data_IF_213197034858
#
_entry.id   IF_213197034858
#
_cell.length_a   1.000
_cell.length_b   1.000
_cell.length_c   1.000
_cell.angle_alpha   90.00
_cell.angle_beta   90.00
_cell.angle_gamma   90.00
#
_symmetry.space_group_name_H-M   'P 1'
#
loop_
_entity.id
_entity.type
_entity.pdbx_description
1 polymer ?
#
# COMPACT_ATOMS: atom_id res chain seq x y z
N UNK A 1 3.48 -32.80 -22.11
CA UNK A 1 3.31 -33.13 -20.55
C UNK A 1 3.73 -31.71 -19.89
N UNK A 2 2.83 -30.70 -19.66
CA UNK A 2 2.84 -29.52 -18.98
C UNK A 2 3.27 -29.55 -17.77
N UNK A 3 4.37 -28.86 -17.15
CA UNK A 3 4.88 -29.59 -15.89
C UNK A 3 4.01 -28.05 -15.06
N UNK A 4 3.14 -29.26 -14.02
CA UNK A 4 2.77 -28.04 -13.21
C UNK A 4 3.43 -27.04 -12.41
N UNK A 5 2.76 -25.77 -12.69
CA UNK A 5 3.38 -25.01 -11.93
C UNK A 5 3.78 -25.00 -10.66
N UNK A 6 5.11 -25.27 -10.49
CA UNK A 6 5.13 -25.48 -8.40
C UNK A 6 4.76 -24.14 -7.92
N UNK A 7 3.84 -24.66 -6.56
CA UNK A 7 3.40 -23.46 -5.40
C UNK A 7 4.71 -22.90 -4.93
N UNK A 8 4.97 -21.67 -5.18
CA UNK A 8 6.21 -21.16 -4.29
C UNK A 8 5.98 -20.67 -3.09
N UNK A 9 4.25 -20.59 -2.88
CA UNK A 9 4.13 -19.68 -1.64
C UNK A 9 4.55 -20.42 -0.40
N UNK A 10 4.37 -21.57 -0.16
CA UNK A 10 5.28 -22.14 1.12
C UNK A 10 6.59 -21.70 1.29
N UNK A 11 7.48 -21.93 0.24
CA UNK A 11 8.98 -21.60 0.52
C UNK A 11 8.86 -20.58 0.35
N UNK A 12 8.72 -19.41 -0.36
CA UNK A 12 8.71 -17.73 0.22
C UNK A 12 8.42 -17.41 1.67
N UNK A 13 7.09 -17.64 1.75
CA UNK A 13 6.81 -17.77 3.56
C UNK A 13 7.63 -17.94 4.30
N UNK A 14 8.08 -19.66 4.02
CA UNK A 14 9.27 -20.25 5.15
C UNK A 14 10.52 -19.22 5.03
N UNK A 15 11.18 -18.88 4.10
CA UNK A 15 12.49 -17.94 3.17
C UNK A 15 12.06 -16.53 4.66
N UNK A 16 10.84 -15.93 4.24
CA UNK A 16 10.48 -14.93 5.27
C UNK A 16 10.91 -14.61 6.57
N UNK A 17 10.08 -15.58 6.82
CA UNK A 17 10.40 -16.41 8.09
C UNK A 17 11.47 -16.60 9.20
N UNK A 18 12.92 -16.64 8.50
CA UNK A 18 13.88 -17.56 8.73
C UNK A 18 14.90 -15.85 8.85
N UNK A 19 14.42 -14.81 7.41
CA UNK A 19 15.08 -14.01 7.64
C UNK A 19 14.87 -12.43 8.76
N UNK A 20 13.99 -12.80 9.61
CA UNK A 20 13.52 -12.28 10.73
C UNK A 20 12.54 -11.10 10.45
N UNK A 21 12.75 -10.01 11.37
CA UNK A 21 11.72 -8.78 11.60
C UNK A 21 11.36 -8.02 10.80
N UNK A 22 12.53 -7.74 9.57
CA UNK A 22 12.57 -6.75 8.62
C UNK A 22 12.32 -6.64 7.41
N UNK A 23 11.73 -8.02 7.17
CA UNK A 23 10.94 -8.38 5.44
C UNK A 23 12.50 -8.53 4.74
N UNK A 24 12.10 -8.80 3.26
CA UNK A 24 13.06 -9.00 2.80
C UNK A 24 13.07 -8.11 1.10
N UNK A 25 13.48 -7.47 0.39
CA UNK A 25 13.51 -7.07 -0.66
C UNK A 25 13.20 -8.30 -1.59
N UNK A 26 12.20 -7.23 -2.46
CA UNK A 26 11.96 -9.05 -3.38
C UNK A 26 12.37 -9.44 -4.11
N UNK A 27 14.05 -8.35 -4.65
CA UNK A 27 14.61 -8.95 -6.21
C UNK A 27 15.82 -9.71 -4.68
N UNK A 28 16.00 -9.82 -3.60
CA UNK A 28 16.88 -10.69 -2.54
C UNK A 28 16.06 -11.96 -2.43
N UNK A 29 14.55 -12.07 -2.50
CA UNK A 29 13.59 -13.36 -2.22
C UNK A 29 14.04 -14.00 -3.59
N UNK A 30 14.29 -13.56 -4.70
CA UNK A 30 14.46 -13.96 -5.99
C UNK A 30 15.80 -14.34 -6.07
N UNK A 31 16.74 -13.95 -6.03
CA UNK A 31 18.09 -14.12 -6.07
C UNK A 31 18.42 -15.56 -5.38
N UNK A 32 18.31 -15.47 -3.44
CA UNK A 32 18.28 -16.20 -2.69
C UNK A 32 17.71 -17.57 -3.32
N UNK A 33 16.46 -17.33 -3.37
CA UNK A 33 15.79 -18.70 -3.66
C UNK A 33 16.14 -19.34 -5.03
N UNK A 34 16.40 -18.42 -6.42
CA UNK A 34 17.17 -19.52 -7.35
C UNK A 34 18.41 -20.04 -6.86
N UNK A 35 19.15 -19.46 -6.23
CA UNK A 35 20.62 -20.29 -5.45
C UNK A 35 20.36 -21.59 -5.02
N UNK A 36 19.15 -21.25 -3.94
CA UNK A 36 18.58 -22.68 -3.02
C UNK A 36 18.01 -23.62 -3.92
N UNK A 37 17.72 -23.38 -4.45
CA UNK A 37 16.54 -24.07 -5.60
C UNK A 37 17.04 -25.02 -7.16
N UNK A 38 18.22 -24.72 -7.20
CA UNK A 38 19.09 -24.84 -8.33
C UNK A 38 18.24 -24.73 -9.57
N UNK A 39 17.06 -24.17 -9.77
CA UNK A 39 16.36 -23.49 -10.47
C UNK A 39 16.42 -22.32 -11.52
N UNK A 40 16.87 -22.45 -12.62
CA UNK A 40 17.53 -21.39 -13.71
C UNK A 40 16.39 -20.39 -13.69
N UNK A 41 15.34 -20.55 -13.23
CA UNK A 41 13.61 -19.99 -14.00
C UNK A 41 13.15 -19.51 -13.15
N UNK A 42 13.18 -19.29 -11.69
CA UNK A 42 12.82 -18.49 -10.66
C UNK A 42 13.06 -16.82 -10.84
N UNK A 43 12.15 -16.57 -11.95
CA UNK A 43 12.16 -15.23 -12.04
C UNK A 43 11.18 -14.47 -11.41
N UNK A 44 11.12 -13.02 -11.62
CA UNK A 44 10.50 -12.20 -10.41
C UNK A 44 9.12 -11.98 -10.24
N UNK A 45 8.86 -12.39 -11.66
CA UNK A 45 7.90 -12.18 -12.40
C UNK A 45 6.46 -13.04 -11.47
N UNK A 46 6.98 -14.75 -11.32
CA UNK A 46 6.36 -15.65 -10.42
C UNK A 46 6.15 -15.35 -9.18
N UNK A 47 7.31 -14.41 -8.65
CA UNK A 47 7.34 -14.50 -6.98
C UNK A 47 6.74 -13.16 -6.51
N UNK A 48 6.29 -12.10 -7.84
CA UNK A 48 5.78 -11.37 -7.78
C UNK A 48 3.81 -11.74 -7.39
N UNK A 49 3.71 -12.68 -8.62
CA UNK A 49 2.71 -13.10 -9.09
C UNK A 49 2.03 -14.36 -7.68
N UNK A 50 3.19 -14.75 -6.87
CA UNK A 50 2.73 -15.39 -5.63
C UNK A 50 2.33 -14.58 -4.50
N UNK A 51 3.15 -13.57 -4.21
CA UNK A 51 2.97 -12.17 -3.26
C UNK A 51 1.51 -11.82 -3.33
N UNK A 52 1.50 -11.62 -4.62
CA UNK A 52 -0.12 -10.81 -4.64
C UNK A 52 -1.47 -11.42 -4.83
N UNK A 53 -1.27 -13.00 -4.97
CA UNK A 53 -2.51 -13.82 -5.53
C UNK A 53 -2.16 -14.80 -3.55
N UNK A 54 -1.60 -14.36 -2.75
CA UNK A 54 -1.81 -15.01 -1.40
C UNK A 54 -2.14 -13.91 -0.90
N UNK A 55 -3.07 -14.11 0.55
CA UNK A 55 -2.87 -13.57 1.76
C UNK A 55 -2.01 -13.30 2.78
N UNK A 56 -1.08 -14.27 2.96
CA UNK A 56 0.05 -14.60 3.76
C UNK A 56 0.96 -13.56 3.66
N UNK A 57 1.47 -12.78 2.72
CA UNK A 57 2.23 -11.54 2.74
C UNK A 57 1.40 -10.04 2.51
N UNK A 58 2.35 -9.66 3.04
CA UNK A 58 2.05 -7.88 2.85
C UNK A 58 3.47 -7.52 2.39
N UNK A 59 3.43 -6.68 1.43
CA UNK A 59 4.08 -5.61 0.44
C UNK A 59 4.03 -4.20 1.51
N UNK A 60 5.31 -3.85 1.39
CA UNK A 60 5.21 -1.97 1.53
C UNK A 60 6.85 -1.79 0.74
N UNK A 61 6.54 -0.71 -0.41
CA UNK A 61 7.49 -0.40 -1.29
C UNK A 61 7.85 -1.99 -1.87
N UNK A 62 9.60 -2.13 -2.11
CA UNK A 62 9.81 -3.30 -2.83
C UNK A 62 10.16 -4.21 -1.40
N UNK A 63 9.48 -3.93 -0.52
CA UNK A 63 9.68 -5.12 1.11
C UNK A 63 8.72 -5.69 0.72
N UNK A 64 9.22 -7.47 1.25
CA UNK A 64 7.85 -8.36 1.42
C UNK A 64 7.92 -8.70 2.83
N UNK A 65 7.20 -8.78 3.90
CA UNK A 65 6.98 -9.62 5.01
C UNK A 65 5.56 -10.10 5.02
N UNK A 66 5.64 -11.85 5.55
CA UNK A 66 5.03 -12.80 5.86
C UNK A 66 4.13 -12.33 6.62
N UNK A 67 2.83 -12.61 6.78
CA UNK A 67 1.58 -12.32 7.25
C UNK A 67 1.02 -13.26 7.49
N UNK A 68 0.67 -13.52 8.79
CA UNK A 68 -0.76 -14.41 10.00
C UNK A 68 -1.40 -13.37 10.78
N UNK A 69 -2.37 -14.10 11.34
CA UNK A 69 -3.33 -13.77 11.65
C UNK A 69 -3.24 -14.66 13.46
N UNK A 70 -2.07 -15.05 13.14
CA UNK A 70 -1.99 -16.35 14.16
C UNK A 70 -1.59 -15.54 15.50
N UNK A 71 -1.82 -15.82 16.74
CA UNK A 71 -1.49 -14.91 18.02
C UNK A 71 -0.96 -15.68 19.22
N UNK A 72 -0.44 -15.18 20.19
CA UNK A 72 -0.26 -15.61 21.07
C UNK A 72 -1.05 -15.29 22.36
N UNK A 73 -1.51 -16.31 23.06
CA UNK A 73 -2.65 -15.95 24.19
C UNK A 73 -2.08 -15.82 25.63
N UNK A 74 -3.02 -14.63 25.96
CA UNK A 74 -2.52 -13.42 26.98
C UNK A 74 -3.05 -14.24 28.07
N UNK A 75 -3.37 -15.33 27.98
CA UNK A 75 -4.03 -16.04 29.35
C UNK A 75 -2.96 -17.41 29.75
N UNK A 76 -2.77 -18.16 30.87
CA UNK A 76 -2.35 -19.30 31.42
C UNK A 76 -2.59 -20.61 30.74
N UNK A 77 -1.64 -21.44 30.02
CA UNK A 77 -1.95 -22.41 29.23
C UNK A 77 -3.11 -22.83 29.81
N UNK A 78 -3.39 -23.76 30.98
CA UNK A 78 -5.01 -24.08 31.41
C UNK A 78 -6.10 -23.54 31.21
N UNK A 79 -6.26 -22.76 30.58
CA UNK A 79 -7.57 -21.82 30.56
C UNK A 79 -8.25 -22.57 29.35
N UNK A 80 -9.35 -22.31 29.17
CA UNK A 80 -10.99 -22.73 28.50
C UNK A 80 -10.14 -23.43 27.39
N UNK A 81 -10.35 -25.02 26.99
CA UNK A 81 -10.20 -25.33 25.90
C UNK A 81 -10.25 -25.20 24.29
N UNK A 82 -11.43 -23.99 24.39
CA UNK A 82 -11.65 -23.67 23.35
C UNK A 82 -11.01 -22.18 22.12
N UNK A 83 -10.10 -22.20 23.23
CA UNK A 83 -8.73 -20.68 22.87
C UNK A 83 -8.52 -21.13 21.40
N UNK A 84 -8.27 -19.93 20.82
CA UNK A 84 -8.13 -20.75 18.90
C UNK A 84 -7.01 -19.38 19.05
N UNK A 85 -5.98 -19.07 20.23
CA UNK A 85 -4.37 -18.59 20.02
C UNK A 85 -3.41 -19.67 20.97
N UNK A 86 -1.87 -19.31 20.37
CA UNK A 86 -1.21 -19.94 20.89
C UNK A 86 -0.88 -19.85 22.27
N UNK A 87 -0.79 -21.19 23.14
CA UNK A 87 -0.11 -21.34 24.55
C UNK A 87 1.56 -21.15 24.69
N UNK A 88 1.67 -20.38 24.27
CA UNK A 88 3.11 -19.81 24.32
C UNK A 88 3.18 -18.70 24.93
N UNK A 89 4.51 -18.72 25.93
CA UNK A 89 5.22 -17.68 26.54
C UNK A 89 5.73 -16.75 25.46
N UNK A 90 5.03 -15.56 25.91
CA UNK A 90 5.80 -14.48 24.67
C UNK A 90 7.15 -14.20 24.58
N UNK A 91 8.19 -13.91 25.61
CA UNK A 91 9.31 -14.13 25.91
C UNK A 91 10.11 -15.19 25.22
N UNK A 92 9.42 -16.49 25.56
CA UNK A 92 10.17 -17.68 25.21
C UNK A 92 9.87 -17.02 23.69
N UNK A 93 8.94 -17.23 23.36
CA UNK A 93 9.39 -17.30 21.43
C UNK A 93 10.00 -15.92 21.01
N UNK A 94 9.50 -14.92 21.76
CA UNK A 94 10.33 -13.52 20.75
C UNK A 94 11.63 -13.31 21.53
N UNK A 95 12.22 -14.24 22.33
CA UNK A 95 13.67 -13.39 22.74
C UNK A 95 13.95 -14.71 23.35
N UNK A 96 13.69 -16.32 23.72
CA UNK A 96 14.21 -16.94 23.92
C UNK A 96 14.71 -16.92 25.25
N UNK A 97 14.56 -15.72 26.54
CA UNK A 97 14.22 -15.06 27.27
C UNK A 97 13.45 -15.12 28.77
N UNK A 98 12.90 -16.09 28.53
CA UNK A 98 11.73 -16.14 29.89
C UNK A 98 12.41 -16.56 31.07
N UNK A 99 12.34 -15.68 32.07
CA UNK A 99 13.20 -16.05 33.29
C UNK A 99 12.12 -17.40 34.06
N UNK A 100 11.07 -17.53 34.05
CA UNK A 100 10.58 -19.07 34.68
C UNK A 100 10.59 -20.14 33.86
N UNK A 101 11.61 -20.12 32.54
CA UNK A 101 12.05 -21.56 31.99
C UNK A 101 10.65 -22.70 32.23
N UNK A 102 10.71 -24.20 32.68
CA UNK A 102 10.13 -24.81 33.12
C UNK A 102 8.66 -24.09 33.83
N UNK A 103 9.01 -23.68 34.64
CA UNK A 103 8.06 -23.29 35.86
C UNK A 103 6.72 -22.42 35.23
N UNK A 104 6.78 -21.86 33.88
CA UNK A 104 5.96 -20.88 33.08
C UNK A 104 5.20 -21.16 32.97
N UNK A 105 3.67 -20.52 33.38
CA UNK A 105 2.18 -20.56 33.50
C UNK A 105 1.94 -20.20 31.89
N UNK A 106 2.18 -19.84 31.56
CA UNK A 106 1.90 -19.58 29.65
C UNK A 106 2.19 -20.45 28.91
N UNK A 107 3.15 -21.45 29.34
CA UNK A 107 4.10 -22.91 28.72
C UNK A 107 5.03 -22.83 27.38
N UNK A 108 5.59 -23.58 27.25
CA UNK A 108 6.67 -23.27 26.46
C UNK A 108 6.88 -24.47 25.70
N UNK A 109 6.02 -25.38 25.60
CA UNK A 109 5.87 -26.50 24.56
C UNK A 109 5.12 -26.09 23.30
N UNK A 110 5.99 -26.48 22.27
CA UNK A 110 5.74 -25.96 21.14
C UNK A 110 4.87 -27.20 20.28
N UNK A 111 4.95 -28.06 21.09
CA UNK A 111 4.64 -29.72 20.09
C UNK A 111 3.49 -29.71 20.84
N UNK A 112 2.54 -29.35 21.49
CA UNK A 112 1.66 -29.18 22.76
C UNK A 112 0.25 -29.74 21.58
N UNK A 113 -0.97 -30.45 21.90
CA UNK A 113 -2.03 -30.99 21.23
C UNK A 113 -2.87 -29.78 20.56
N UNK A 114 -2.90 -29.18 21.76
CA UNK A 114 -3.42 -27.59 21.63
C UNK A 114 -2.62 -27.23 20.05
N UNK A 115 -1.49 -26.53 20.53
CA UNK A 115 -0.73 -26.08 19.51
C UNK A 115 -0.33 -26.45 18.44
N UNK A 116 -0.57 -27.45 18.24
CA UNK A 116 -0.57 -28.42 16.93
C UNK A 116 -1.74 -27.88 16.05
N UNK A 117 -3.43 -28.20 16.54
CA UNK A 117 -4.23 -27.89 16.34
C UNK A 117 -4.44 -26.77 15.97
N UNK A 118 -3.77 -25.45 16.64
CA UNK A 118 -3.89 -24.55 16.07
C UNK A 118 -2.96 -23.74 14.93
N UNK A 119 -1.78 -24.34 14.88
CA UNK A 119 -1.14 -23.98 13.85
C UNK A 119 -1.35 -24.81 12.34
N UNK A 120 -2.63 -25.82 12.75
CA UNK A 120 -2.69 -26.66 11.25
C UNK A 120 -4.22 -25.89 11.05
N UNK A 121 -4.67 -25.02 11.79
CA UNK A 121 -6.01 -24.32 12.00
C UNK A 121 -5.79 -23.24 11.01
N UNK A 122 -4.47 -22.89 11.25
CA UNK A 122 -3.87 -21.57 10.41
C UNK A 122 -2.89 -21.76 9.60
N UNK A 123 -3.09 -23.33 9.04
CA UNK A 123 -2.21 -23.90 7.47
C UNK A 123 -0.79 -23.50 8.03
N UNK A 124 -0.01 -23.56 9.08
CA UNK A 124 1.08 -23.33 9.48
C UNK A 124 2.18 -24.49 9.81
N UNK A 125 1.46 -25.53 10.22
CA UNK A 125 1.68 -26.68 10.32
C UNK A 125 3.24 -27.56 9.91
N UNK A 126 3.35 -26.77 8.80
CA UNK A 126 4.73 -27.09 8.24
C UNK A 126 5.47 -26.30 8.71
N UNK A 127 5.64 -25.47 9.55
CA UNK A 127 6.75 -24.43 10.03
C UNK A 127 7.33 -24.80 11.65
N UNK A 128 8.51 -24.71 11.19
CA UNK A 128 9.40 -25.08 12.72
C UNK A 128 9.07 -23.93 14.07
N UNK A 129 9.38 -23.98 15.05
CA UNK A 129 9.28 -23.08 16.06
C UNK A 129 10.33 -21.62 15.36
N UNK A 130 11.71 -22.15 14.79
CA UNK A 130 12.10 -20.87 14.68
C UNK A 130 11.36 -19.83 13.50
N UNK A 131 10.55 -20.71 12.66
CA UNK A 131 10.19 -20.02 11.40
C UNK A 131 8.65 -19.11 12.14
N UNK A 132 8.03 -20.00 13.30
CA UNK A 132 6.53 -19.51 13.91
C UNK A 132 7.58 -18.39 14.54
N UNK A 133 8.54 -18.33 15.06
CA UNK A 133 9.57 -17.16 16.00
C UNK A 133 9.92 -15.50 14.99
N UNK A 134 10.88 -15.89 13.92
CA UNK A 134 10.62 -14.92 13.11
C UNK A 134 9.27 -14.44 12.47
N UNK A 135 7.99 -15.19 11.97
CA UNK A 135 6.90 -14.99 11.65
C UNK A 135 6.54 -13.89 12.80
N UNK A 136 6.57 -14.43 14.19
CA UNK A 136 5.53 -13.39 15.34
C UNK A 136 6.75 -12.32 15.53
N UNK A 137 7.98 -12.28 15.65
CA UNK A 137 8.62 -11.12 15.43
C UNK A 137 8.35 -9.55 14.69
N UNK A 138 7.75 -10.54 13.12
CA UNK A 138 7.69 -9.11 12.43
C UNK A 138 6.27 -8.60 12.87
N UNK A 139 6.46 -6.91 12.91
CA UNK A 139 5.68 -5.93 13.05
C UNK A 139 4.20 -6.36 12.74
N UNK A 140 4.70 -6.54 11.30
CA UNK A 140 3.00 -6.71 11.23
C UNK A 140 1.39 -7.47 11.84
N UNK A 141 2.40 -8.39 12.37
CA UNK A 141 2.21 -9.85 13.12
C UNK A 141 2.29 -9.60 14.92
N UNK A 142 2.77 -8.74 15.09
CA UNK A 142 2.59 -8.28 16.55
C UNK A 142 1.10 -7.65 17.08
N UNK A 143 1.01 -7.87 18.36
CA UNK A 143 -0.06 -7.01 19.41
C UNK A 143 0.55 -6.10 20.33
N UNK A 144 -1.10 -5.52 21.38
CA UNK A 144 -0.29 -5.32 22.76
C UNK A 144 0.32 -5.93 23.15
N UNK A 145 0.10 -7.46 23.46
CA UNK A 145 0.53 -7.91 24.31
C UNK A 145 1.83 -8.93 23.82
N UNK A 146 2.59 -8.58 22.76
CA UNK A 146 3.89 -8.85 22.05
C UNK A 146 4.53 -7.95 21.55
N UNK A 147 4.15 -6.32 22.07
CA UNK A 147 5.04 -4.99 21.47
C UNK A 147 5.25 -4.35 22.99
N UNK A 148 6.70 -3.78 23.28
CA UNK A 148 6.71 -3.09 24.51
C UNK A 148 5.87 -1.52 24.21
N UNK A 149 5.34 -1.00 25.34
CA UNK A 149 4.52 0.26 25.57
C UNK A 149 5.82 1.40 26.04
N UNK A 150 5.64 2.41 25.92
CA UNK A 150 6.11 3.54 26.69
C UNK A 150 5.31 3.53 27.97
N UNK A 151 6.44 3.99 28.88
CA UNK A 151 5.88 3.77 30.26
C UNK A 151 5.09 5.08 30.46
N UNK A 152 3.60 5.41 30.72
CA UNK A 152 3.33 6.46 30.81
C UNK A 152 3.75 7.14 32.58
N UNK A 153 3.60 5.89 33.45
CA UNK A 153 4.77 6.69 34.79
C UNK A 153 5.79 7.89 34.27
N UNK A 154 6.94 7.25 33.40
CA UNK A 154 8.21 7.68 33.05
C UNK A 154 7.63 9.28 32.69
N UNK A 155 6.67 8.92 31.70
CA UNK A 155 6.64 10.25 30.96
C UNK A 155 5.22 11.23 31.98
N UNK A 156 5.21 10.85 32.86
CA UNK A 156 4.58 11.83 33.94
C UNK A 156 4.94 12.63 35.00
N UNK A 157 4.76 13.31 35.54
CA UNK A 157 5.45 14.08 36.87
C UNK A 157 6.22 13.62 37.66
N UNK A 158 5.03 11.98 38.13
CA UNK A 158 5.63 11.29 39.72
C UNK A 158 6.44 10.56 39.29
N UNK A 159 7.02 10.42 37.89
CA UNK A 159 7.91 9.43 37.32
C UNK A 159 7.40 7.56 37.70
N UNK A 160 8.52 6.94 37.44
CA UNK A 160 8.24 5.54 37.38
C UNK A 160 8.86 4.73 38.72
N UNK A 161 7.72 4.62 39.48
CA UNK A 161 8.59 3.58 40.93
C UNK A 161 9.37 2.15 40.64
N UNK A 162 8.60 1.99 39.36
CA UNK A 162 9.38 0.64 39.30
C UNK A 162 11.15 0.54 38.68
N UNK A 163 11.57 1.75 38.02
CA UNK A 163 12.69 2.31 37.73
C UNK A 163 13.12 1.09 36.53
N UNK A 164 14.42 0.35 36.63
CA UNK A 164 14.89 -0.62 35.73
C UNK A 164 14.28 -2.01 35.55
N UNK A 165 13.41 -2.21 36.61
CA UNK A 165 12.33 -3.24 36.54
C UNK A 165 11.01 -3.14 36.06
N UNK A 166 10.58 -1.78 35.56
CA UNK A 166 10.18 -1.80 34.64
C UNK A 166 9.75 -2.31 33.47
N UNK A 167 8.66 -2.80 33.13
CA UNK A 167 7.84 -3.41 31.61
C UNK A 167 7.93 -2.80 30.66
N UNK A 168 7.84 -1.36 30.68
CA UNK A 168 7.80 -0.34 29.67
C UNK A 168 8.72 0.50 29.69
N UNK A 169 9.15 0.81 28.36
CA UNK A 169 10.48 2.13 27.92
C UNK A 169 9.78 3.06 28.48
N UNK A 170 10.97 3.64 29.02
CA UNK A 170 11.28 4.50 30.21
C UNK A 170 12.18 5.97 28.70
N UNK A 171 11.50 6.51 28.02
CA UNK A 171 12.22 7.40 27.32
C UNK A 171 11.51 8.13 26.88
N UNK A 172 11.44 9.99 26.61
CA UNK A 172 10.51 10.97 26.64
C UNK A 172 9.38 10.61 25.49
N UNK A 173 8.42 10.38 25.42
CA UNK A 173 6.78 10.35 24.56
C UNK A 173 7.50 11.66 23.16
N UNK A 174 7.23 12.69 23.95
CA UNK A 174 7.36 14.13 22.83
C UNK A 174 8.90 14.15 22.36
N UNK A 175 9.69 13.20 22.94
CA UNK A 175 11.16 12.97 21.79
C UNK A 175 11.29 12.44 21.02
N UNK A 176 10.48 11.50 21.44
CA UNK A 176 10.53 10.38 20.35
C UNK A 176 8.94 11.00 18.84
N UNK A 177 8.03 11.75 19.55
CA UNK A 177 7.39 12.07 18.55
C UNK A 177 8.01 13.95 17.92
N UNK A 178 9.64 13.70 17.97
CA UNK A 178 10.15 15.16 17.58
C UNK A 178 9.44 16.22 17.43
N UNK A 179 8.57 16.35 19.19
CA UNK A 179 8.09 17.53 19.82
C UNK A 179 8.68 18.01 21.33
N UNK A 180 9.78 17.57 21.48
CA UNK A 180 10.45 17.88 22.82
C UNK A 180 11.17 19.27 22.90
N UNK A 181 10.94 20.19 23.43
CA UNK A 181 11.68 21.40 23.31
C UNK A 181 13.10 21.06 24.16
N UNK A 182 13.79 19.57 24.37
CA UNK A 182 15.47 19.56 24.54
C UNK A 182 15.67 20.26 25.85
N UNK A 183 16.32 21.47 26.29
CA UNK A 183 16.80 21.94 26.76
C UNK A 183 16.69 22.07 28.47
N UNK A 184 15.16 21.79 28.94
CA UNK A 184 14.70 21.68 30.25
C UNK A 184 13.67 20.65 30.02
N UNK A 185 14.07 19.60 29.28
CA UNK A 185 13.03 18.10 29.39
C UNK A 185 13.88 17.33 30.50
N UNK A 186 12.77 17.05 31.72
CA UNK A 186 13.28 16.64 32.78
C UNK A 186 13.24 14.20 32.68
N UNK A 187 12.88 14.44 31.31
CA UNK A 187 12.34 12.70 31.12
C UNK A 187 14.15 12.52 29.84
N UNK A 188 13.99 11.43 30.16
CA UNK A 188 15.19 10.40 29.50
C UNK A 188 15.01 10.81 28.09
N UNK A 189 15.70 10.95 27.52
CA UNK A 189 16.02 11.02 25.76
C UNK A 189 17.36 9.95 25.41
N UNK A 190 18.33 9.60 26.20
CA UNK A 190 19.13 8.55 25.94
C UNK A 190 18.70 7.07 25.68
N UNK A 191 19.33 6.10 24.76
CA UNK A 191 18.82 4.95 24.83
C UNK A 191 19.92 3.79 26.05
N UNK A 192 19.19 4.01 26.72
CA UNK A 192 20.09 3.75 28.48
C UNK A 192 19.63 1.98 28.29
N UNK A 193 20.25 1.64 29.17
CA UNK A 193 20.23 0.09 29.78
C UNK A 193 18.77 -0.43 29.88
N UNK A 194 17.83 0.56 30.24
CA UNK A 194 16.54 0.32 31.13
C UNK A 194 15.99 0.54 29.41
N UNK A 195 15.89 0.92 28.38
CA UNK A 195 15.39 1.02 27.14
C UNK A 195 16.31 -0.34 26.25
N UNK A 196 17.08 -0.33 26.35
CA UNK A 196 17.29 -1.76 25.50
C UNK A 196 17.29 -2.67 26.35
N UNK A 197 17.17 -3.22 27.31
CA UNK A 197 16.55 -4.76 27.88
C UNK A 197 15.46 -4.44 27.57
N UNK A 198 14.42 -3.82 27.77
CA UNK A 198 12.90 -4.00 27.82
C UNK A 198 12.57 -4.69 25.88
N UNK A 199 13.30 -3.49 24.87
CA UNK A 199 13.60 -4.17 23.62
C UNK A 199 14.02 -5.52 23.81
N UNK A 200 15.17 -5.78 23.87
CA UNK A 200 15.40 -7.46 23.93
C UNK A 200 14.65 -8.27 24.40
N UNK A 201 14.08 -7.69 26.02
CA UNK A 201 12.78 -8.81 26.36
C UNK A 201 11.94 -9.18 25.44
N UNK A 202 11.23 -7.82 24.29
CA UNK A 202 10.54 -8.12 23.25
C UNK A 202 11.00 -9.23 22.26
N UNK A 203 12.34 -8.92 21.68
CA UNK A 203 13.09 -9.68 20.99
C UNK A 203 13.17 -8.58 19.44
N UNK A 204 13.56 -7.19 20.41
CA UNK A 204 14.02 -6.55 19.64
C UNK A 204 15.71 -6.03 19.22
N UNK A 205 16.37 -6.00 18.27
CA UNK A 205 17.52 -5.82 18.02
C UNK A 205 18.04 -4.24 18.43
N UNK A 206 19.00 -4.74 19.65
CA UNK A 206 19.67 -3.26 20.05
C UNK A 206 21.01 -2.75 19.88
N UNK A 207 21.67 -3.70 18.94
CA UNK A 207 22.70 -3.72 18.26
C UNK A 207 22.65 -2.41 17.17
N UNK A 208 22.15 -1.45 17.31
CA UNK A 208 22.03 -0.14 15.88
C UNK A 208 22.32 0.83 16.37
N UNK A 209 22.76 1.96 15.56
CA UNK A 209 22.77 3.49 16.06
C UNK A 209 21.76 3.83 16.71
N UNK A 210 21.69 4.77 17.65
CA UNK A 210 20.31 5.15 18.52
C UNK A 210 18.96 5.89 18.00
N UNK A 211 19.68 6.53 16.72
CA UNK A 211 18.86 7.18 15.73
C UNK A 211 17.79 5.86 15.38
N UNK A 212 18.71 5.07 14.94
CA UNK A 212 17.71 3.47 14.64
C UNK A 212 16.73 3.00 15.79
N UNK A 213 17.23 3.28 16.53
CA UNK A 213 16.57 2.47 18.05
C UNK A 213 15.08 3.60 18.26
N UNK A 214 15.81 4.98 18.42
CA UNK A 214 14.40 5.60 18.65
C UNK A 214 13.19 5.81 17.00
N UNK A 215 13.72 5.30 16.24
CA UNK A 215 12.52 5.07 14.61
C UNK A 215 11.98 4.15 15.24
N UNK A 216 12.41 2.76 15.81
CA UNK A 216 12.21 1.48 16.18
C UNK A 216 11.23 1.87 17.11
N UNK A 217 11.54 2.64 18.33
CA UNK A 217 10.61 3.09 19.30
C UNK A 217 9.09 3.79 18.94
N UNK A 218 9.65 4.62 17.80
CA UNK A 218 8.60 5.37 17.43
C UNK A 218 7.24 4.65 16.73
N UNK A 219 7.89 3.90 15.78
CA UNK A 219 7.53 2.77 14.51
C UNK A 219 6.44 2.18 15.27
N UNK A 220 7.02 1.10 16.80
CA UNK A 220 7.12 0.42 17.75
C UNK A 220 5.50 0.92 18.18
N UNK A 221 5.41 2.13 18.30
CA UNK A 221 4.27 3.04 19.97
C UNK A 221 3.42 3.40 19.22
N UNK A 222 3.72 3.95 17.91
CA UNK A 222 2.47 5.33 17.13
C UNK A 222 1.56 4.33 16.68
N UNK A 223 2.02 2.99 16.71
CA UNK A 223 0.24 1.88 16.90
C UNK A 223 -0.54 2.01 17.28
N UNK A 224 -1.17 2.78 17.41
CA UNK A 224 -3.00 2.68 17.91
C UNK A 224 -3.64 0.91 17.31
N UNK A 225 -3.16 0.04 18.29
CA UNK A 225 -3.74 -1.27 18.14
C UNK A 225 -5.34 -0.76 17.46
N UNK A 226 -5.48 -1.05 16.47
CA UNK A 226 -7.11 -1.39 16.51
C UNK A 226 -7.06 -2.93 17.20
N UNK A 227 -7.18 -3.24 18.27
CA UNK A 227 -7.77 -4.21 18.91
C UNK A 227 -8.70 -4.55 18.56
N UNK A 228 -9.25 -5.13 17.70
CA UNK A 228 -10.45 -5.82 17.72
C UNK A 228 -10.54 -6.83 18.96
N UNK A 229 -11.45 -6.48 19.99
CA UNK A 229 -11.36 -7.08 21.20
C UNK A 229 -12.09 -8.09 20.97
N UNK A 230 -11.84 -9.88 21.33
CA UNK A 230 -12.81 -10.78 20.93
C UNK A 230 -13.70 -10.75 21.20
N UNK A 231 -14.61 -10.68 20.02
CA UNK A 231 -16.07 -10.42 20.25
C UNK A 231 -16.29 -11.63 18.95
N UNK A 232 -16.89 -13.12 19.51
CA UNK A 232 -18.04 -13.86 19.01
C UNK A 232 -18.50 -13.71 17.64
N UNK A 233 -18.41 -14.93 17.00
CA UNK A 233 -18.52 -15.77 15.70
C UNK A 233 -18.58 -14.91 14.23
N UNK A 234 -17.72 -15.11 13.23
CA UNK A 234 -17.21 -14.67 12.39
C UNK A 234 -18.63 -14.07 11.51
N UNK A 235 -19.39 -13.14 11.40
CA UNK A 235 -20.41 -12.56 10.36
C UNK A 235 -19.85 -12.57 8.77
N UNK A 236 -19.96 -13.31 7.78
CA UNK A 236 -19.38 -12.36 7.00
C UNK A 236 -20.07 -11.21 5.98
N UNK A 237 -18.70 -10.41 6.24
CA UNK A 237 -18.75 -9.27 5.60
C UNK A 237 -18.24 -9.24 4.23
N UNK A 238 -18.63 -9.30 3.30
CA UNK A 238 -18.02 -9.36 2.00
C UNK A 238 -18.07 -7.43 1.94
N UNK A 239 -16.76 -7.57 1.35
CA UNK A 239 -16.21 -6.31 1.22
C UNK A 239 -16.68 -5.44 0.42
N UNK A 240 -17.55 -4.27 0.64
CA UNK A 240 -18.38 -3.58 -0.27
C UNK A 240 -17.68 -2.95 -1.21
N UNK A 241 -18.19 -2.80 -2.52
CA UNK A 241 -17.24 -2.23 -3.68
C UNK A 241 -17.09 -1.12 -3.28
N UNK A 242 -15.59 -0.30 -3.80
CA UNK A 242 -15.13 1.17 -3.51
C UNK A 242 -16.38 1.41 -5.13
N UNK A 243 -16.88 2.87 -5.09
CA UNK A 243 -17.69 3.51 -5.41
C UNK A 243 -17.04 4.67 -6.48
N UNK A 244 -17.05 4.93 -7.62
CA UNK A 244 -16.16 5.22 -8.50
C UNK A 244 -15.88 7.01 -8.29
N UNK A 245 -17.03 7.69 -7.18
CA UNK A 245 -17.41 8.90 -6.92
C UNK A 245 -15.89 9.48 -6.15
N UNK A 246 -15.66 10.50 -6.13
CA UNK A 246 -14.53 11.57 -5.21
C UNK A 246 -15.11 11.66 -3.91
N UNK A 247 -14.44 11.60 -2.66
CA UNK A 247 -14.80 12.22 -1.26
C UNK A 247 -15.05 13.46 -1.50
N UNK A 248 -16.03 14.41 -1.45
CA UNK A 248 -16.44 15.40 -1.11
C UNK A 248 -15.82 16.09 0.13
N UNK A 249 -15.46 15.35 1.07
CA UNK A 249 -15.09 16.02 1.98
C UNK A 249 -13.54 16.02 2.33
N UNK A 250 -13.27 14.44 1.31
CA UNK A 250 -11.19 14.84 1.37
C UNK A 250 -11.00 15.96 0.52
N UNK A 251 -11.83 16.14 -0.86
CA UNK A 251 -10.91 17.31 -1.49
C UNK A 251 -11.53 19.29 -0.99
N UNK A 252 -11.98 18.86 0.55
CA UNK A 252 -12.47 20.03 1.46
C UNK A 252 -11.17 19.96 2.19
N UNK A 253 -10.58 18.48 2.40
CA UNK A 253 -9.50 18.72 3.59
C UNK A 253 -9.92 18.04 4.90
N UNK A 254 -11.26 17.82 5.10
CA UNK A 254 -12.06 17.50 6.59
C UNK A 254 -12.05 15.83 6.46
N UNK A 255 -12.00 14.97 5.38
CA UNK A 255 -12.55 13.49 5.74
C UNK A 255 -11.41 12.71 6.94
N UNK A 256 -12.18 12.72 7.94
CA UNK A 256 -11.86 11.51 8.89
C UNK A 256 -12.34 10.04 8.97
N UNK A 257 -12.81 9.78 7.84
CA UNK A 257 -13.31 8.96 7.73
C UNK A 257 -12.35 7.36 7.18
N UNK A 258 -12.07 6.58 8.52
CA UNK A 258 -11.31 5.63 8.26
C UNK A 258 -11.91 4.16 7.61
N UNK A 259 -12.99 4.32 6.71
CA UNK A 259 -13.13 3.57 5.62
C UNK A 259 -13.98 4.10 4.93
N UNK A 260 -13.69 5.25 4.33
CA UNK A 260 -14.60 6.29 3.34
C UNK A 260 -14.46 4.80 1.93
N UNK A 261 -15.96 5.29 1.33
CA UNK A 261 -15.87 4.61 0.26
C UNK A 261 -15.88 4.96 -0.64
N UNK A 262 -15.07 6.59 -1.15
CA UNK A 262 -15.07 7.35 -2.00
C UNK A 262 -13.95 7.41 -2.23
N UNK A 263 -13.38 7.82 -3.27
CA UNK A 263 -11.98 8.30 -3.65
C UNK A 263 -11.21 9.60 -2.94
N UNK A 264 -10.44 9.11 -2.07
CA UNK A 264 -9.12 10.08 -1.46
C UNK A 264 -8.21 10.38 -2.37
N UNK A 265 -8.01 11.54 -3.11
CA UNK A 265 -6.65 11.95 -3.96
C UNK A 265 -6.66 13.58 -3.76
N UNK A 266 -5.12 13.44 -3.21
CA UNK A 266 -5.12 14.75 -3.52
C UNK A 266 -5.44 15.63 -5.00
N UNK A 267 -5.80 15.19 -5.96
CA UNK A 267 -5.99 15.97 -7.43
C UNK A 267 -7.68 15.77 -7.45
N UNK A 268 -7.99 16.60 -8.53
CA UNK A 268 -9.04 16.73 -8.59
C UNK A 268 -9.48 15.74 -9.89
N UNK A 269 -8.29 14.57 -10.38
CA UNK A 269 -8.47 13.77 -11.25
C UNK A 269 -7.66 12.01 -10.24
N UNK A 270 -8.30 11.04 -11.45
CA UNK A 270 -7.62 9.94 -10.85
C UNK A 270 -8.08 8.74 -12.12
N UNK A 271 -6.51 8.93 -12.72
CA UNK A 271 -6.56 7.42 -14.12
C UNK A 271 -6.93 5.84 -13.04
N UNK A 272 -7.09 5.12 -13.12
CA UNK A 272 -8.10 4.07 -12.83
C UNK A 272 -7.82 2.60 -14.36
N UNK A 273 -7.41 1.51 -13.80
CA UNK A 273 -7.68 0.50 -14.53
C UNK A 273 -8.58 -0.37 -14.66
N UNK A 274 -8.98 -1.54 -15.12
CA UNK A 274 -9.94 -2.71 -15.12
C UNK A 274 -8.90 -3.85 -15.04
N UNK A 275 -8.99 -4.66 -14.30
CA UNK A 275 -8.91 -6.51 -14.48
C UNK A 275 -9.80 -7.39 -14.25
N UNK A 276 -10.22 -7.00 -12.78
CA UNK A 276 -11.57 -7.21 -12.87
C UNK A 276 -12.38 -6.81 -11.79
N UNK A 277 -11.56 -5.60 -11.67
CA UNK A 277 -13.09 -4.30 -10.84
C UNK A 277 -12.09 -3.37 -10.88
N UNK A 278 -12.78 -1.77 -10.99
CA UNK A 278 -11.91 -0.87 -11.37
C UNK A 278 -10.76 -0.40 -9.85
N UNK A 279 -9.43 -0.70 -10.18
CA UNK A 279 -8.19 -0.20 -9.24
C UNK A 279 -7.70 1.10 -9.42
N UNK A 280 -7.19 2.35 -8.64
CA UNK A 280 -6.44 3.82 -9.41
C UNK A 280 -5.58 3.42 -9.42
N UNK A 281 -4.56 3.88 -10.17
CA UNK A 281 -3.43 3.84 -10.00
C UNK A 281 -2.85 4.69 -8.80
N UNK A 282 -1.04 4.03 -8.20
CA UNK A 282 -0.60 4.90 -7.68
C UNK A 282 -0.30 6.21 -7.52
N UNK A 283 -0.29 7.12 -6.53
CA UNK A 283 -0.62 8.75 -6.93
C UNK A 283 0.56 9.20 -7.49
N UNK A 284 2.25 8.61 -7.78
CA UNK A 284 3.17 9.04 -8.49
C UNK A 284 2.60 8.45 -10.19
N UNK A 285 2.44 7.41 -10.41
CA UNK A 285 1.90 6.80 -11.55
C UNK A 285 0.85 8.21 -12.22
N UNK A 286 -0.09 8.02 -11.35
CA UNK A 286 -1.48 9.11 -11.59
C UNK A 286 -1.04 10.20 -12.15
N UNK A 287 -0.20 10.99 -11.45
CA UNK A 287 0.52 12.32 -11.80
C UNK A 287 1.55 11.86 -12.94
N UNK A 288 1.85 11.21 -13.11
CA UNK A 288 3.03 10.93 -14.41
C UNK A 288 2.10 10.97 -15.97
N UNK A 289 0.94 10.16 -15.52
CA UNK A 289 0.40 9.84 -16.60
C UNK A 289 -0.63 10.94 -16.51
N UNK A 290 -1.03 11.71 -15.98
CA UNK A 290 -2.21 12.94 -16.22
C UNK A 290 -0.69 14.08 -17.17
N UNK A 291 0.49 14.28 -16.55
CA UNK A 291 1.68 15.13 -17.15
C UNK A 291 1.49 14.54 -18.53
N UNK A 292 1.64 13.43 -18.73
CA UNK A 292 2.19 13.17 -20.51
C UNK A 292 0.93 13.33 -21.40
N UNK A 293 -0.76 12.87 -20.15
CA UNK A 293 -1.51 13.21 -20.79
C UNK A 293 -1.94 13.91 -21.48
N UNK A 294 -1.98 15.25 -20.80
CA UNK A 294 -1.63 16.80 -20.96
C UNK A 294 -1.04 17.29 -22.42
N UNK A 295 -0.17 16.62 -23.03
CA UNK A 295 0.40 16.80 -24.22
C UNK A 295 -0.46 16.33 -25.02
N UNK A 296 -0.90 16.96 -25.72
CA UNK A 296 -1.80 16.73 -27.20
C UNK A 296 -0.81 15.67 -28.30
N UNK A 297 0.78 16.08 -28.17
CA UNK A 297 1.30 15.25 -28.70
C UNK A 297 1.82 14.25 -28.36
N UNK A 298 1.80 13.76 -26.98
CA UNK A 298 2.24 11.96 -27.14
C UNK A 298 0.70 11.20 -27.06
N UNK A 299 1.28 9.95 -27.64
CA UNK A 299 -0.16 9.06 -28.23
C UNK A 299 0.33 8.11 -27.00
N UNK A 300 1.56 7.62 -26.21
CA UNK A 300 1.37 6.75 -25.50
C UNK A 300 2.33 7.04 -24.36
N UNK A 301 1.69 7.23 -23.21
CA UNK A 301 2.68 7.35 -22.55
C UNK A 301 3.72 6.05 -21.51
N UNK A 302 4.62 6.03 -21.37
CA UNK A 302 5.87 5.40 -20.86
C UNK A 302 5.45 5.45 -19.66
N UNK A 303 5.63 4.23 -18.46
CA UNK A 303 5.59 4.52 -17.27
C UNK A 303 6.42 4.16 -16.92
N UNK A 304 7.25 4.51 -15.83
CA UNK A 304 7.92 4.01 -14.52
C UNK A 304 8.01 2.21 -14.00
N UNK A 305 8.55 1.51 -14.68
CA UNK A 305 8.29 0.05 -13.77
C UNK A 305 8.38 0.09 -12.17
N UNK A 306 9.25 0.86 -12.06
CA UNK A 306 9.20 1.14 -10.36
C UNK A 306 8.24 1.23 -9.22
N UNK A 307 7.21 1.82 -10.24
CA UNK A 307 5.75 1.96 -8.96
C UNK A 307 4.56 1.09 -9.57
N UNK A 308 4.08 0.52 -11.01
CA UNK A 308 3.28 -0.52 -11.06
C UNK A 308 3.94 -1.43 -12.37
N UNK A 309 3.01 -2.61 -12.43
CA UNK A 309 3.32 -3.75 -13.51
C UNK A 309 2.33 -2.97 -14.87
N UNK A 310 2.17 -1.53 -15.26
CA UNK A 310 2.19 -1.23 -16.02
C UNK A 310 3.39 -0.50 -17.10
N UNK A 311 3.63 -0.72 -18.24
CA UNK A 311 4.71 -0.25 -18.88
C UNK A 311 4.25 0.85 -19.95
N UNK A 312 2.78 0.95 -19.99
CA UNK A 312 2.48 2.02 -21.13
C UNK A 312 1.22 2.34 -21.12
N UNK A 313 0.58 3.60 -21.36
CA UNK A 313 -0.35 3.68 -21.38
C UNK A 313 -0.64 4.18 -22.73
N UNK A 314 -1.56 3.91 -23.33
CA UNK A 314 -1.54 4.48 -24.74
C UNK A 314 -3.11 5.27 -24.77
N UNK A 315 -3.27 6.57 -25.01
CA UNK A 315 -4.36 7.30 -25.04
C UNK A 315 -5.31 7.26 -25.73
N UNK A 316 -4.97 7.23 -26.95
CA UNK A 316 -5.61 6.97 -28.23
C UNK A 316 -6.59 5.88 -28.01
N UNK A 317 -6.05 4.52 -27.26
CA UNK A 317 -7.09 3.45 -27.52
C UNK A 317 -7.84 3.39 -26.22
N UNK A 318 -7.25 4.35 -25.22
CA UNK A 318 -7.84 4.18 -23.81
C UNK A 318 -7.67 2.81 -23.33
N UNK A 319 -6.00 2.38 -23.47
CA UNK A 319 -5.77 0.87 -22.85
C UNK A 319 -4.39 1.29 -22.36
N UNK A 320 -3.82 0.47 -21.11
CA UNK A 320 -2.59 0.42 -20.54
C UNK A 320 -2.29 -1.04 -21.08
N UNK A 321 -1.26 -1.66 -21.30
CA UNK A 321 -0.34 -2.58 -21.97
C UNK A 321 0.00 -2.50 -20.32
N UNK A 322 0.39 -3.98 -19.86
CA UNK A 322 0.88 -4.53 -18.76
C UNK A 322 2.40 -5.13 -19.12
N UNK A 323 3.63 -5.20 -17.91
CA UNK A 323 4.47 -6.10 -18.81
C UNK A 323 4.64 -6.97 -19.74
N UNK A 324 3.26 -8.08 -19.46
CA UNK A 324 3.42 -9.13 -20.06
C UNK A 324 2.16 -8.82 -21.59
N UNK A 325 2.50 -7.92 -21.81
CA UNK A 325 1.50 -7.05 -23.16
C UNK A 325 0.50 -7.31 -23.36
N UNK A 326 -0.61 -7.86 -22.48
CA UNK A 326 -1.98 -7.86 -22.22
C UNK A 326 -2.66 -6.00 -22.04
N UNK A 327 -3.45 -5.59 -22.82
CA UNK A 327 -4.18 -4.61 -22.30
C UNK A 327 -5.84 -4.98 -21.84
N UNK A 328 -4.86 -3.81 -20.80
CA UNK A 328 -5.65 -3.41 -19.77
C UNK A 328 -7.17 -2.37 -19.77
N UNK A 329 -8.27 -2.16 -20.00
CA UNK A 329 -9.06 -0.97 -19.76
C UNK A 329 -8.55 -0.03 -18.99
N UNK A 330 -8.42 1.35 -19.17
CA UNK A 330 -8.41 2.31 -18.71
C UNK A 330 -9.38 3.60 -18.16
N UNK A 331 -9.38 4.38 -17.08
CA UNK A 331 -10.90 5.24 -17.59
C UNK A 331 -9.89 6.59 -16.34
N UNK A 332 -10.25 7.96 -16.93
CA UNK A 332 -9.39 9.05 -16.02
C UNK A 332 -10.95 9.70 -15.35
N UNK A 333 -10.78 8.99 -14.20
CA UNK A 333 -12.20 10.12 -13.54
C UNK A 333 -11.90 11.18 -12.86
N UNK A 334 -12.98 12.21 -12.87
CA UNK A 334 -12.84 13.78 -12.36
C UNK A 334 -13.71 14.47 -11.22
N UNK A 335 -13.47 14.69 -10.50
CA UNK A 335 -13.70 15.26 -9.14
C UNK A 335 -15.03 15.77 -9.52
N UNK A 336 -14.45 16.97 -10.27
CA UNK A 336 -15.71 18.15 -10.54
C UNK A 336 -15.79 18.36 -12.13
N UNK A 337 -17.10 18.94 -12.67
CA UNK A 337 -17.06 19.29 -14.03
C UNK A 337 -15.67 20.70 -14.27
N UNK A 338 -15.69 20.92 -13.48
CA UNK A 338 -14.75 22.65 -13.70
C UNK A 338 -13.37 22.60 -13.88
N UNK A 339 -12.78 21.07 -14.68
CA UNK A 339 -11.81 21.23 -14.95
C UNK A 339 -11.81 22.55 -16.47
N UNK A 340 -10.76 22.85 -16.61
CA UNK A 340 -10.34 23.77 -18.06
C UNK A 340 -10.12 22.63 -19.11
N UNK A 341 -10.65 22.38 -19.62
CA UNK A 341 -10.21 21.09 -21.24
C UNK A 341 -9.86 22.39 -21.93
N UNK A 342 -8.96 21.89 -22.92
CA UNK A 342 -8.43 22.69 -24.51
C UNK A 342 -9.04 21.24 -25.67
N UNK A 343 -8.80 22.06 -26.78
CA UNK A 343 -9.19 21.48 -27.58
C UNK A 343 -8.52 21.42 -28.62
N UNK A 344 -7.90 20.56 -29.63
CA UNK A 344 -6.81 20.16 -30.71
C UNK A 344 -7.63 19.45 -31.61
N UNK A 345 -6.78 20.39 -32.96
CA UNK A 345 -7.01 19.54 -34.01
C UNK A 345 -5.83 19.51 -34.59
N UNK A 346 -5.61 18.65 -35.52
CA UNK A 346 -4.49 18.52 -36.23
C UNK A 346 -4.92 18.39 -37.72
N UNK A 347 -4.18 20.12 -38.30
CA UNK A 347 -4.33 20.05 -39.69
C UNK A 347 -2.63 19.43 -40.32
N UNK A 348 -1.92 18.98 -39.71
CA UNK A 348 -0.50 18.82 -40.28
C UNK A 348 -0.01 17.63 -39.43
N UNK A 349 0.63 16.91 -40.36
CA UNK A 349 1.00 15.21 -39.87
C UNK A 349 1.14 15.05 -39.01
N UNK A 350 1.85 15.99 -37.76
CA UNK A 350 2.56 15.87 -36.67
C UNK A 350 2.67 16.65 -35.80
N UNK A 351 1.54 17.91 -35.93
CA UNK A 351 1.08 19.02 -35.20
C UNK A 351 -0.17 19.43 -34.67
N UNK A 352 -0.58 19.57 -33.16
CA UNK A 352 -1.68 19.48 -32.75
C UNK A 352 -1.52 20.46 -32.31
N UNK A 353 -2.74 21.58 -32.66
CA UNK A 353 -3.05 23.40 -32.77
C UNK A 353 -4.41 23.05 -32.03
N UNK A 354 -3.81 24.54 -31.15
CA UNK A 354 -5.45 24.38 -30.40
C UNK A 354 -6.20 25.76 -31.50
N UNK A 355 -7.51 25.28 -30.85
CA UNK A 355 -8.63 25.29 -31.74
C UNK A 355 -8.92 26.93 -31.55
N UNK A 356 -8.83 27.28 -30.23
CA UNK A 356 -9.15 28.41 -29.87
C UNK A 356 -8.14 29.35 -30.48
N UNK A 357 -6.82 29.38 -30.55
CA UNK A 357 -5.97 30.05 -31.45
C UNK A 357 -5.91 30.16 -32.78
N UNK A 358 -6.75 29.10 -33.69
CA UNK A 358 -6.74 28.39 -35.34
C UNK A 358 -7.61 29.40 -35.81
N UNK A 359 -8.24 30.48 -35.68
CA UNK A 359 -9.68 31.35 -35.93
C UNK A 359 -10.65 31.31 -35.73
N UNK A 360 -10.61 29.73 -34.72
CA UNK A 360 -12.27 29.41 -34.84
C UNK A 360 -12.62 30.26 -33.72
N UNK A 361 -14.43 30.54 -33.54
CA UNK A 361 -14.60 31.67 -33.11
C UNK A 361 -15.22 30.70 -31.65
N UNK A 362 -15.86 29.46 -31.38
CA UNK A 362 -16.02 28.74 -30.18
C UNK A 362 -14.97 28.36 -29.35
N UNK A 363 -14.70 29.03 -28.13
CA UNK A 363 -13.77 28.97 -27.74
C UNK A 363 -13.53 28.10 -26.78
N UNK A 364 -12.52 26.95 -25.80
CA UNK A 364 -12.67 25.92 -25.26
C UNK A 364 -14.26 25.39 -24.30
N UNK A 365 -14.32 26.82 -23.74
CA UNK A 365 -15.61 26.14 -22.70
C UNK A 365 -16.51 25.96 -23.27
N UNK A 366 -16.64 26.73 -24.31
CA UNK A 366 -18.41 26.19 -24.91
C UNK A 366 -18.39 25.22 -25.85
N UNK A 367 -17.11 24.60 -26.84
CA UNK A 367 -17.00 23.37 -27.06
C UNK A 367 -17.12 22.26 -25.73
N UNK A 368 -16.76 22.51 -24.83
CA UNK A 368 -16.48 21.37 -23.99
C UNK A 368 -18.13 21.09 -23.05
N UNK A 369 -18.64 22.69 -23.24
CA UNK A 369 -19.90 22.52 -22.47
C UNK A 369 -20.91 21.40 -23.68
N UNK A 370 -20.95 21.75 -24.70
CA UNK A 370 -21.63 21.38 -25.83
C UNK A 370 -20.63 19.15 -26.04
N UNK A 371 -19.84 18.96 -25.77
CA UNK A 371 -19.12 18.15 -25.55
C UNK A 371 -20.23 16.80 -24.61
N UNK A 372 -20.76 16.72 -24.14
CA UNK A 372 -21.35 16.36 -23.20
C UNK A 372 -23.02 15.82 -23.46
N UNK A 373 -23.40 16.48 -24.56
CA UNK A 373 -24.83 16.39 -25.21
C UNK A 373 -24.42 15.55 -26.47
N UNK A 374 -23.38 15.21 -27.21
CA UNK A 374 -23.18 14.67 -28.24
C UNK A 374 -23.65 14.65 -29.46
N UNK A 375 -24.16 16.44 -29.63
CA UNK A 375 -24.68 16.49 -30.68
C UNK A 375 -23.76 17.41 -31.73
N UNK A 376 -23.76 16.94 -32.74
CA UNK A 376 -22.78 17.94 -33.69
C UNK A 376 -22.25 19.00 -33.43
N UNK A 377 -21.37 19.70 -33.46
CA UNK A 377 -20.68 21.81 -32.97
C UNK A 377 -20.47 22.26 -34.38
N UNK A 378 -20.92 23.25 -34.74
CA UNK A 378 -20.66 23.59 -36.08
C UNK A 378 -19.73 24.93 -35.43
N UNK A 379 -18.47 24.85 -35.77
CA UNK A 379 -17.24 25.78 -35.88
C UNK A 379 -17.07 26.63 -36.44
N UNK A 380 -17.37 27.96 -36.17
CA UNK A 380 -17.02 29.51 -37.12
C UNK A 380 -15.40 29.50 -37.30
N UNK A 381 -14.71 29.74 -38.67
CA UNK A 381 -13.28 30.03 -39.05
C UNK A 381 -13.26 31.21 -39.54
N UNK A 382 -13.16 32.10 -38.77
CA UNK A 382 -13.41 33.79 -38.56
C UNK A 382 -12.79 34.30 -40.29
N UNK A 383 -11.14 33.93 -40.47
CA UNK A 383 -10.36 33.96 -41.21
C UNK A 383 -11.09 34.05 -42.66
N UNK A 384 -11.48 32.78 -42.57
CA UNK A 384 -12.51 32.41 -44.02
C UNK A 384 -14.28 32.26 -44.43
N UNK A 385 -14.50 32.93 -43.08
CA UNK A 385 -15.90 32.83 -42.97
C UNK A 385 -16.38 32.03 -43.66
N UNK A 386 -16.17 30.43 -42.84
CA UNK A 386 -15.78 29.06 -43.16
C UNK A 386 -17.16 28.47 -42.24
N UNK A 387 -17.32 27.33 -42.41
CA UNK A 387 -18.13 26.45 -40.95
C UNK A 387 -17.53 25.24 -41.33
N UNK A 388 -16.96 24.65 -40.08
CA UNK A 388 -16.96 23.30 -40.23
C UNK A 388 -17.65 22.70 -39.18
N UNK A 389 -17.63 21.24 -38.95
CA UNK A 389 -18.63 20.35 -38.29
C UNK A 389 -17.47 19.35 -37.18
N UNK A 390 -17.81 19.98 -36.38
CA UNK A 390 -17.46 19.04 -35.05
C UNK A 390 -18.24 17.68 -35.21
N UNK A 391 -17.56 16.72 -34.69
CA UNK A 391 -18.29 15.24 -35.17
C UNK A 391 -17.47 14.68 -33.63
N UNK A 392 -17.99 14.45 -32.35
CA UNK A 392 -17.73 14.42 -30.98
C UNK A 392 -17.79 12.50 -30.62
N UNK A 393 -18.43 12.38 -31.69
CA UNK A 393 -18.52 10.73 -31.59
C UNK A 393 -17.10 10.16 -32.18
N UNK A 394 -17.21 10.45 -33.61
CA UNK A 394 -15.85 10.09 -34.33
C UNK A 394 -14.32 11.26 -33.65
N UNK A 395 -14.77 12.08 -33.05
CA UNK A 395 -13.46 12.92 -32.66
C UNK A 395 -12.94 13.70 -33.84
N UNK A 396 -13.48 13.86 -34.81
CA UNK A 396 -13.17 14.80 -36.05
C UNK A 396 -13.56 16.04 -36.54
N UNK A 397 -13.43 17.11 -36.88
CA UNK A 397 -13.64 18.50 -37.85
C UNK A 397 -13.49 18.18 -39.39
N UNK A 398 -14.64 17.99 -39.52
CA UNK A 398 -15.13 17.83 -41.17
C UNK A 398 -15.14 19.27 -41.20
N UNK A 399 -14.35 19.96 -42.65
CA UNK A 399 -13.51 20.76 -43.31
C UNK A 399 -13.73 20.58 -44.01
N UNK A 400 -14.99 21.53 -45.21
CA UNK A 400 -14.74 21.53 -46.95
C UNK A 400 -14.38 19.99 -47.58
N UNK A 401 -15.04 19.30 -47.16
CA UNK A 401 -15.17 17.87 -46.80
C UNK A 401 -13.64 16.51 -46.47
N UNK A 402 -13.13 17.48 -45.83
CA UNK A 402 -11.56 16.72 -45.26
C UNK A 402 -11.53 16.63 -43.74
N UNK A 403 -11.13 15.63 -43.77
CA UNK A 403 -11.58 15.23 -41.78
C UNK A 403 -10.09 15.70 -41.43
N UNK A 404 -10.20 16.24 -40.62
CA UNK A 404 -9.22 16.62 -39.22
C UNK A 404 -9.38 15.72 -38.39
N UNK A 405 -8.41 14.94 -37.38
CA UNK A 405 -8.51 14.25 -36.09
C UNK A 405 -8.66 15.48 -34.58
N UNK A 406 -9.41 15.11 -33.97
CA UNK A 406 -9.61 16.03 -32.73
C UNK A 406 -9.50 15.50 -31.75
N UNK A 407 -8.64 15.69 -30.74
CA UNK A 407 -8.46 15.20 -29.10
C UNK A 407 -8.84 16.67 -28.18
N UNK A 408 -8.96 15.77 -26.71
CA UNK A 408 -9.13 17.05 -26.06
C UNK A 408 -8.65 16.39 -24.56
N UNK A 409 -7.56 18.13 -24.26
CA UNK A 409 -6.78 17.32 -22.93
C UNK A 409 -6.95 18.49 -21.78
N UNK A 410 -6.63 18.06 -20.96
CA UNK A 410 -6.36 19.09 -19.46
C UNK A 410 -5.89 20.11 -19.49
N UNK A 411 -6.21 21.38 -19.31
CA UNK A 411 -5.08 22.82 -19.36
C UNK A 411 -4.05 22.29 -18.38
N UNK A 412 -2.98 21.97 -19.41
CA UNK A 412 -1.27 22.17 -18.24
C UNK A 412 -1.75 23.36 -17.24
N UNK A 413 -1.38 23.48 -15.79
CA UNK A 413 -0.99 24.25 -14.71
C UNK A 413 0.25 24.52 -14.58
N UNK A 414 0.64 26.05 -15.34
CA UNK A 414 2.17 26.59 -15.19
C UNK A 414 2.47 26.35 -14.02
#
# INVERSE_FOLDING_TARGET
>A
MACASRDLTLPIFKFLCREGSNGQNIHCIVDKLSHSSNDLHLNLSHVKHVINTSDRFHQQGNIIYPKTSLQICGRPETHDNNCTSLHLCKFYLLSNNCKRSKDCIFGHNFESQHNRKILKEHGLSKLSLEEVRGLLQIRCNRTSETTPMLCNYHNNDDGCRKSVDCHCIHICKKFVDFKCRGRNCNKNHDIDEQVTTVLEKFGFDTNLEDESIIDLIRNVTELKFEVQAPSSVPSKSKPKPKTSEFCRYFLKGNCSRPNCKFIHSKHPYMWCYYVKQWLNFPEVVNEQIEKQYADPNIKTATLNPQYNDISEVDFEKMLASNLDGEPLKIERKQASPNMNWVWYWRAEPETWSEMSKSGIEEGNEFIEKNFHSKIDLMLHFKDSNTYAKLNFEEMVVVHKSIEYPVRRRPKKKE
#
